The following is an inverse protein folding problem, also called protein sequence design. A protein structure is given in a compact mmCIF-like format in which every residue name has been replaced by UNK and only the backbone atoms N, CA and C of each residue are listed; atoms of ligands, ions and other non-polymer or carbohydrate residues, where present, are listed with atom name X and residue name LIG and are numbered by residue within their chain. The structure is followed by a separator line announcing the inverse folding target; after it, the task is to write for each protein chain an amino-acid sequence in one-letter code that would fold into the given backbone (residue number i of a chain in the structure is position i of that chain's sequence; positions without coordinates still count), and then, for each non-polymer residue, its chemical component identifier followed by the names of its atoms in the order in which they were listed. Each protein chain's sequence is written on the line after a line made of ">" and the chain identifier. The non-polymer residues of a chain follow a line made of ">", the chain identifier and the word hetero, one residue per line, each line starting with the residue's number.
data_IF_177661009038
#
_entry.id   IF_177661009038
#
_cell.length_a   1.000
_cell.length_b   1.000
_cell.length_c   1.000
_cell.angle_alpha   90.00
_cell.angle_beta   90.00
_cell.angle_gamma   90.00
#
_symmetry.space_group_name_H-M   'P 1'
#
loop_
_entity.id
_entity.type
_entity.pdbx_description
1 polymer ?
#
# COMPACT_ATOMS: atom_id res chain seq x y z
N UNK A 1 9.68 -19.95 -14.00
CA UNK A 1 10.04 -19.32 -12.78
C UNK A 1 9.32 -17.91 -12.96
N UNK A 2 8.28 -16.99 -12.13
CA UNK A 2 8.42 -15.64 -12.03
C UNK A 2 8.73 -15.31 -10.46
N UNK A 3 10.22 -14.59 -10.60
CA UNK A 3 10.26 -13.59 -9.19
C UNK A 3 9.93 -12.51 -8.66
N UNK A 4 9.87 -12.38 -7.54
CA UNK A 4 9.35 -11.09 -6.68
C UNK A 4 10.36 -10.89 -5.63
N UNK A 5 10.96 -9.59 -5.82
CA UNK A 5 10.72 -9.02 -4.23
C UNK A 5 9.61 -8.19 -3.37
N UNK A 6 9.52 -8.44 -2.69
CA UNK A 6 7.93 -8.04 -1.47
C UNK A 6 8.52 -7.73 -0.05
N UNK A 7 7.40 -6.98 -0.18
CA UNK A 7 7.39 -5.95 1.71
C UNK A 7 6.17 -5.97 2.19
N UNK A 8 5.72 -6.98 3.32
CA UNK A 8 5.09 -6.25 4.37
C UNK A 8 3.99 -5.39 5.14
N UNK A 9 3.13 -5.10 5.40
CA UNK A 9 2.79 -3.76 6.05
C UNK A 9 3.05 -3.49 7.36
N UNK A 10 3.37 -4.73 7.89
CA UNK A 10 4.49 -4.09 9.03
C UNK A 10 6.12 -4.07 8.56
N UNK A 11 6.28 -4.29 7.90
CA UNK A 11 8.19 -4.33 7.39
C UNK A 11 7.87 -5.62 7.22
N UNK A 12 8.89 -6.19 6.65
CA UNK A 12 9.64 -7.57 6.37
C UNK A 12 9.74 -7.69 4.86
N UNK A 13 11.34 -7.34 4.75
CA UNK A 13 11.88 -7.47 3.00
C UNK A 13 12.01 -8.96 2.72
N UNK A 14 11.41 -9.85 1.71
CA UNK A 14 11.36 -11.41 0.78
C UNK A 14 11.47 -10.98 -0.23
N UNK A 15 11.75 -12.45 -0.76
CA UNK A 15 11.91 -12.85 -2.15
C UNK A 15 11.05 -14.05 -2.02
N UNK A 16 10.24 -13.44 -3.31
CA UNK A 16 8.98 -14.71 -3.84
C UNK A 16 9.41 -15.05 -5.19
N UNK A 17 9.16 -16.74 -5.69
CA UNK A 17 9.28 -17.10 -6.64
C UNK A 17 7.79 -17.87 -6.79
N UNK A 18 7.38 -17.94 -7.93
CA UNK A 18 6.11 -18.74 -8.65
C UNK A 18 6.72 -19.52 -9.59
N UNK A 19 6.35 -21.08 -9.16
CA UNK A 19 6.38 -21.71 -9.97
C UNK A 19 4.57 -22.19 -10.41
N UNK A 20 4.39 -21.77 -12.05
CA UNK A 20 3.66 -22.18 -12.42
C UNK A 20 2.81 -23.69 -12.94
N UNK A 21 4.02 -23.96 -13.41
CA UNK A 21 3.91 -26.20 -13.73
C UNK A 21 4.12 -26.45 -12.60
N UNK A 22 4.68 -26.07 -11.47
CA UNK A 22 4.76 -27.44 -10.37
C UNK A 22 3.40 -27.10 -9.18
N UNK A 23 2.79 -25.54 -9.61
CA UNK A 23 2.10 -25.06 -8.75
C UNK A 23 2.40 -24.92 -7.17
N UNK A 24 3.38 -23.83 -7.24
CA UNK A 24 4.09 -24.21 -5.63
C UNK A 24 4.86 -22.43 -5.65
N UNK A 25 4.54 -21.50 -4.64
CA UNK A 25 5.42 -20.35 -4.27
C UNK A 25 6.55 -20.65 -3.17
N UNK A 26 7.74 -20.19 -3.59
CA UNK A 26 8.91 -20.50 -2.86
C UNK A 26 9.24 -19.37 -2.07
N UNK A 27 9.48 -18.62 -0.76
CA UNK A 27 9.80 -17.64 -0.20
C UNK A 27 11.03 -17.66 0.57
N UNK A 28 11.55 -16.27 1.43
CA UNK A 28 12.59 -16.34 1.74
C UNK A 28 12.46 -14.93 2.46
N UNK A 29 12.25 -15.01 3.76
CA UNK A 29 12.49 -13.20 4.39
C UNK A 29 13.53 -13.13 4.57
N UNK A 30 14.04 -12.32 4.48
CA UNK A 30 15.25 -11.50 5.33
C UNK A 30 15.01 -10.65 6.47
N UNK A 31 14.18 -10.63 7.20
CA UNK A 31 13.91 -9.64 8.00
C UNK A 31 13.94 -10.62 9.45
N UNK A 32 13.20 -11.94 9.24
CA UNK A 32 12.66 -12.70 10.48
C UNK A 32 13.37 -14.41 9.78
N UNK A 33 13.73 -14.28 8.60
CA UNK A 33 14.65 -15.92 8.32
C UNK A 33 13.44 -16.98 7.84
N UNK A 34 12.32 -16.36 8.06
CA UNK A 34 11.47 -17.67 7.46
C UNK A 34 11.66 -17.82 5.78
N UNK A 35 11.46 -19.00 5.67
CA UNK A 35 11.71 -19.60 4.48
C UNK A 35 11.04 -20.89 4.27
N UNK A 36 9.92 -20.88 3.07
CA UNK A 36 8.93 -22.40 3.10
C UNK A 36 8.82 -22.23 1.16
N UNK A 37 8.45 -23.65 0.54
CA UNK A 37 8.22 -23.96 -0.19
C UNK A 37 6.47 -24.45 -0.15
N UNK A 38 5.65 -23.81 -0.70
CA UNK A 38 4.01 -24.01 -0.48
C UNK A 38 3.22 -24.56 -1.44
N UNK A 39 2.43 -25.49 -1.59
CA UNK A 39 1.54 -25.43 -2.93
C UNK A 39 0.19 -24.51 -2.67
N UNK A 40 -0.35 -24.25 -4.37
CA UNK A 40 -1.30 -23.31 -4.04
C UNK A 40 -1.89 -24.01 -5.10
N UNK A 41 -3.40 -23.31 -5.68
CA UNK A 41 -4.32 -23.64 -6.49
C UNK A 41 -4.61 -22.33 -6.45
N UNK A 42 -4.93 -22.30 -7.71
CA UNK A 42 -5.83 -21.35 -8.81
C UNK A 42 -7.40 -21.15 -8.67
N UNK A 43 -7.79 -20.31 -8.18
CA UNK A 43 -9.52 -20.28 -8.08
C UNK A 43 -10.18 -19.50 -8.81
N UNK A 44 -11.10 -19.87 -9.47
CA UNK A 44 -12.13 -19.15 -11.10
C UNK A 44 -12.08 -17.81 -10.88
N UNK A 45 -11.59 -17.02 -9.42
CA UNK A 45 -11.80 -15.98 -9.77
C UNK A 45 -10.14 -15.34 -9.85
N UNK A 46 -9.66 -16.50 -10.09
CA UNK A 46 -7.98 -16.23 -10.37
C UNK A 46 -7.14 -15.62 -9.34
N UNK A 47 -7.72 -15.28 -7.49
CA UNK A 47 -6.89 -15.86 -6.63
C UNK A 47 -6.23 -17.35 -6.37
N UNK A 48 -5.20 -17.06 -5.50
CA UNK A 48 -4.94 -18.62 -5.05
C UNK A 48 -4.77 -18.50 -3.50
N UNK A 49 -5.16 -20.21 -3.73
CA UNK A 49 -5.20 -20.55 -2.04
C UNK A 49 -3.95 -20.81 -1.77
N UNK A 50 -3.44 -20.82 -0.64
CA UNK A 50 -2.22 -21.18 -0.67
C UNK A 50 -2.37 -22.23 0.91
N UNK A 51 -1.38 -23.26 0.24
CA UNK A 51 -1.50 -24.68 1.67
C UNK A 51 0.04 -24.56 2.07
N UNK A 52 0.23 -23.62 3.21
CA UNK A 52 1.35 -23.58 3.81
C UNK A 52 0.95 -24.02 5.10
N UNK A 53 2.34 -25.40 5.13
CA UNK A 53 2.14 -26.28 6.73
C UNK A 53 2.52 -25.16 8.36
N UNK A 54 2.76 -24.49 7.80
CA UNK A 54 2.93 -23.66 9.00
C UNK A 54 2.23 -22.57 8.60
N UNK A 55 1.27 -22.46 8.08
CA UNK A 55 0.11 -21.01 8.22
C UNK A 55 0.61 -19.61 8.31
N UNK A 56 1.50 -19.23 7.76
CA UNK A 56 2.28 -18.20 7.23
C UNK A 56 1.58 -17.41 5.88
N UNK A 57 1.52 -18.12 4.75
CA UNK A 57 0.96 -17.83 3.87
C UNK A 57 -0.43 -18.42 3.35
N UNK A 58 -1.13 -17.39 3.77
CA UNK A 58 -2.80 -17.86 3.11
C UNK A 58 -3.69 -17.96 1.74
N UNK A 59 -3.56 -16.55 1.82
CA UNK A 59 -3.87 -16.59 -0.23
C UNK A 59 -3.27 -15.50 -0.86
N UNK A 60 -2.92 -15.65 -2.07
CA UNK A 60 -2.19 -14.73 -3.01
C UNK A 60 -3.03 -14.41 -3.85
N UNK A 61 -2.32 -12.98 -4.45
CA UNK A 61 -3.15 -12.53 -5.97
C UNK A 61 -2.22 -12.04 -7.26
N UNK A 62 -2.20 -12.45 -8.05
CA UNK A 62 -1.14 -12.20 -9.04
C UNK A 62 -1.65 -11.34 -9.71
N UNK A 63 -1.30 -9.38 -9.80
CA UNK A 63 -2.12 -8.66 -10.60
C UNK A 63 -0.69 -8.84 -11.65
N UNK A 64 -1.43 -9.17 -13.30
CA UNK A 64 -0.14 -9.41 -14.28
C UNK A 64 0.42 -7.84 -14.10
N UNK A 65 2.04 -7.89 -14.44
CA UNK A 65 2.54 -7.01 -15.02
C UNK A 65 2.88 -5.73 -13.77
N UNK A 66 1.74 -5.84 -12.70
CA UNK A 66 1.69 -5.22 -11.41
C UNK A 66 2.61 -5.34 -10.38
N UNK A 67 1.47 -6.33 -9.26
CA UNK A 67 2.19 -6.82 -8.33
C UNK A 67 1.78 -8.33 -7.87
N UNK A 68 2.17 -9.37 -6.78
CA UNK A 68 1.99 -10.01 -6.48
C UNK A 68 1.38 -9.60 -4.93
N UNK A 69 0.46 -9.88 -4.54
CA UNK A 69 -0.75 -9.31 -3.21
C UNK A 69 -0.32 -10.86 -2.49
N UNK A 70 -0.14 -10.89 -1.20
CA UNK A 70 -0.36 -12.19 -0.05
C UNK A 70 -0.51 -11.59 1.13
N UNK A 71 -1.76 -12.58 1.54
CA UNK A 71 -2.03 -12.78 2.87
C UNK A 71 -0.85 -13.12 3.56
N UNK A 72 -0.75 -12.76 4.50
CA UNK A 72 0.21 -13.74 5.72
C UNK A 72 -0.19 -13.35 7.25
N UNK A 73 -0.45 -14.58 8.09
CA UNK A 73 -0.84 -14.19 9.14
C UNK A 73 0.43 -13.88 10.29
N UNK A 74 1.83 -14.34 9.51
CA UNK A 74 3.06 -13.91 10.47
C UNK A 74 4.19 -13.20 10.15
N UNK A 75 3.74 -11.82 9.96
CA UNK A 75 4.62 -11.38 9.15
C UNK A 75 5.19 -9.88 10.27
N UNK A 76 6.35 -9.99 10.25
CA UNK A 76 7.15 -8.88 11.43
C UNK A 76 8.29 -9.51 12.07
N UNK A 77 8.88 -9.07 12.51
CA UNK A 77 10.35 -9.77 13.87
C UNK A 77 9.55 -10.48 14.44
N UNK A 78 8.88 -10.69 14.87
CA UNK A 78 8.21 -12.01 15.84
C UNK A 78 7.05 -12.41 15.11
N UNK A 79 7.39 -12.67 13.99
CA UNK A 79 6.19 -13.58 13.19
C UNK A 79 4.90 -14.22 13.75
N UNK A 80 3.96 -13.04 14.13
CA UNK A 80 2.78 -12.85 14.51
C UNK A 80 2.03 -11.89 14.51
N UNK A 81 2.15 -10.84 13.27
CA UNK A 81 1.66 -9.84 12.98
C UNK A 81 0.50 -10.33 10.99
N UNK A 82 -0.83 -10.23 11.66
CA UNK A 82 -1.54 -10.49 9.88
C UNK A 82 -0.76 -9.01 9.40
N UNK A 83 -0.63 -9.17 7.98
CA UNK A 83 -0.02 -8.10 7.03
C UNK A 83 -0.39 -8.25 5.59
N UNK A 84 -0.25 -7.58 4.92
CA UNK A 84 -0.74 -8.11 3.39
C UNK A 84 1.01 -7.76 2.70
N UNK A 85 1.57 -9.17 2.16
CA UNK A 85 2.45 -8.55 1.67
C UNK A 85 2.83 -8.23 -0.07
N UNK A 86 2.84 -7.04 -0.76
CA UNK A 86 3.29 -6.43 -1.45
C UNK A 86 4.33 -6.64 -1.98
N UNK A 87 4.15 -7.93 -3.65
CA UNK A 87 5.54 -7.75 -4.49
C UNK A 87 5.83 -7.78 -5.47
N UNK A 88 6.32 -7.13 -6.24
CA UNK A 88 6.98 -6.61 -7.20
C UNK A 88 8.03 -7.57 -8.09
N UNK A 89 7.77 -7.31 -9.46
CA UNK A 89 8.12 -8.65 -9.97
C UNK A 89 9.37 -8.12 -10.35
N UNK A 90 10.84 -9.12 -9.93
CA UNK A 90 11.87 -8.53 -9.88
C UNK A 90 12.20 -8.03 -11.18
N UNK A 91 13.45 -6.45 -11.00
CA UNK A 91 13.72 -6.33 -12.51
C UNK A 91 14.79 -5.40 -11.84
N UNK A 92 15.40 -4.97 -12.60
CA UNK A 92 16.73 -4.04 -12.37
C UNK A 92 16.21 -3.08 -11.65
N UNK A 93 17.02 -2.61 -10.49
CA UNK A 93 16.25 -1.31 -9.92
C UNK A 93 17.31 -0.67 -8.95
N UNK A 94 18.00 0.40 -9.15
CA UNK A 94 18.63 1.11 -9.10
C UNK A 94 18.33 2.51 -8.42
N UNK A 95 19.19 3.17 -8.06
CA UNK A 95 18.59 4.80 -8.12
C UNK A 95 18.29 5.39 -9.09
N UNK A 96 19.11 4.92 -10.23
CA UNK A 96 19.21 6.06 -11.29
C UNK A 96 17.94 5.45 -12.11
N UNK A 97 17.25 4.22 -11.87
CA UNK A 97 15.95 3.89 -12.81
C UNK A 97 14.92 4.83 -12.39
N UNK A 98 14.80 5.46 -11.07
CA UNK A 98 13.63 6.59 -11.11
C UNK A 98 14.72 7.58 -10.94
N UNK A 99 15.76 8.20 -11.27
CA UNK A 99 16.15 9.55 -11.06
C UNK A 99 15.41 10.92 -11.91
N UNK A 100 15.01 11.93 -11.77
CA UNK A 100 14.70 12.58 -12.73
C UNK A 100 13.10 12.79 -12.64
N UNK A 101 12.01 11.68 -11.82
CA UNK A 101 10.84 11.58 -11.62
C UNK A 101 10.17 11.44 -10.15
N UNK A 102 8.94 12.14 -10.55
CA UNK A 102 8.01 12.09 -9.77
C UNK A 102 6.84 11.50 -9.95
N UNK A 103 6.33 11.14 -8.03
CA UNK A 103 5.42 9.85 -7.96
C UNK A 103 4.83 10.22 -7.02
N UNK A 104 3.03 9.60 -7.59
CA UNK A 104 2.10 9.65 -6.16
C UNK A 104 2.57 8.53 -5.20
N UNK A 105 2.66 8.12 -4.34
CA UNK A 105 2.59 7.14 -3.24
C UNK A 105 1.27 6.94 -2.41
N UNK A 106 1.31 5.98 -1.93
CA UNK A 106 0.78 5.33 -1.02
C UNK A 106 1.55 4.73 0.10
N UNK A 107 1.54 4.64 1.22
CA UNK A 107 2.43 3.96 2.37
C UNK A 107 1.10 3.06 3.27
N UNK A 108 1.46 1.80 3.35
CA UNK A 108 0.57 0.84 4.29
C UNK A 108 1.17 0.16 5.72
N UNK A 109 0.06 0.30 6.57
CA UNK A 109 1.07 0.01 7.94
C UNK A 109 -0.03 -0.97 8.41
N UNK A 110 0.37 -1.37 9.57
CA UNK A 110 -0.15 -2.44 10.33
C UNK A 110 -0.39 -1.33 12.16
N UNK A 111 0.07 -0.15 11.73
CA UNK A 111 0.00 0.83 12.61
C UNK A 111 0.01 2.21 12.62
N UNK A 112 -0.11 3.19 13.63
CA UNK A 112 0.15 4.57 12.88
C UNK A 112 -1.07 4.91 12.27
N UNK A 113 -2.62 4.19 12.21
CA UNK A 113 -3.03 4.54 11.49
C UNK A 113 -3.57 4.40 10.13
N UNK A 114 -2.38 3.27 9.83
CA UNK A 114 -2.42 2.56 8.99
C UNK A 114 -2.43 2.81 6.98
N UNK A 115 -2.22 4.41 6.98
CA UNK A 115 -2.32 4.66 5.57
C UNK A 115 -1.81 5.91 5.79
N UNK A 116 -0.81 6.22 4.59
CA UNK A 116 -0.24 7.82 4.04
C UNK A 116 -0.72 7.62 2.86
N UNK A 117 -0.62 9.25 2.09
CA UNK A 117 -0.67 8.98 0.77
C UNK A 117 0.29 10.54 0.34
N UNK A 118 0.78 10.70 -0.73
CA UNK A 118 1.54 11.77 -0.93
C UNK A 118 2.17 11.81 -2.48
N UNK A 119 3.38 12.65 -2.70
CA UNK A 119 4.63 12.29 -3.48
C UNK A 119 6.40 12.22 -3.20
N UNK A 120 6.81 11.54 -4.17
CA UNK A 120 7.77 11.34 -4.06
C UNK A 120 8.19 11.81 -5.41
N UNK A 121 9.64 12.58 -4.76
CA UNK A 121 10.18 13.33 -6.29
C UNK A 121 11.69 12.67 -5.89
N UNK A 122 12.13 11.55 -7.07
CA UNK A 122 13.62 11.47 -7.00
C UNK A 122 14.39 12.63 -7.79
N UNK A 123 15.53 13.44 -7.67
CA UNK A 123 15.74 14.48 -8.23
C UNK A 123 17.42 13.72 -9.38
N UNK A 124 17.42 14.42 -10.27
CA UNK A 124 18.55 13.77 -11.08
C UNK A 124 19.89 13.06 -10.78
N UNK A 125 20.27 13.66 -9.59
CA UNK A 125 21.35 13.23 -8.59
C UNK A 125 21.07 11.88 -7.48
N UNK A 126 19.30 11.76 -7.64
CA UNK A 126 19.29 10.57 -6.88
C UNK A 126 18.52 10.84 -5.33
N UNK A 127 18.64 12.41 -5.33
CA UNK A 127 18.21 12.71 -3.51
C UNK A 127 16.51 12.31 -4.25
N UNK A 128 16.03 12.24 -2.58
CA UNK A 128 14.58 11.75 -2.44
C UNK A 128 13.93 13.31 -1.66
N UNK A 129 12.58 13.53 -1.95
CA UNK A 129 12.10 14.07 -1.34
C UNK A 129 10.26 13.41 -1.38
N UNK A 130 9.58 13.74 -0.09
CA UNK A 130 8.36 13.33 0.28
C UNK A 130 7.60 14.34 0.75
N UNK A 131 6.57 14.37 0.49
CA UNK A 131 5.75 14.85 1.53
C UNK A 131 4.46 14.37 0.89
N UNK A 132 3.18 13.99 2.50
CA UNK A 132 2.15 13.37 2.46
C UNK A 132 1.21 13.82 3.78
N UNK A 133 0.26 13.30 3.20
CA UNK A 133 -1.42 13.30 3.95
C UNK A 133 -1.25 12.05 5.10
N UNK A 134 -1.11 12.32 6.30
CA UNK A 134 -1.15 11.18 7.15
C UNK A 134 -2.91 11.51 8.02
N UNK A 135 -3.71 10.82 7.86
CA UNK A 135 -5.05 11.24 8.11
C UNK A 135 -5.07 11.26 10.11
N UNK A 136 -4.63 10.03 10.47
CA UNK A 136 -4.26 9.97 11.60
C UNK A 136 -3.47 10.87 12.57
N UNK A 137 -2.19 11.71 11.73
CA UNK A 137 -1.48 12.98 11.83
C UNK A 137 -2.28 13.61 12.99
N UNK A 138 -3.60 13.70 12.88
CA UNK A 138 -4.33 14.25 13.62
C UNK A 138 -4.39 14.12 14.98
N UNK A 139 -3.71 13.38 15.55
CA UNK A 139 -4.14 12.74 16.87
C UNK A 139 -2.55 13.17 17.63
N UNK A 140 -1.38 13.33 16.65
CA UNK A 140 0.01 13.61 16.99
C UNK A 140 1.01 15.08 16.25
N UNK A 141 0.13 15.92 16.49
CA UNK A 141 0.11 17.24 15.95
C UNK A 141 0.56 17.73 14.51
N UNK A 142 0.45 16.87 13.48
CA UNK A 142 0.23 17.11 11.89
C UNK A 142 -0.27 16.33 11.02
N UNK A 143 -1.30 17.17 10.39
CA UNK A 143 -1.65 15.91 9.20
C UNK A 143 -1.06 15.73 8.00
N UNK A 144 -0.09 16.49 7.83
CA UNK A 144 0.99 17.13 6.74
C UNK A 144 2.51 16.32 6.94
N UNK A 145 3.19 16.12 6.32
CA UNK A 145 4.76 15.62 6.73
C UNK A 145 5.12 15.78 5.52
N UNK A 146 6.83 16.16 5.36
CA UNK A 146 7.47 15.47 4.89
C UNK A 146 9.21 15.29 5.21
N UNK A 147 10.15 14.76 4.55
CA UNK A 147 11.21 14.51 4.52
C UNK A 147 11.81 14.57 3.56
N UNK A 148 13.41 14.86 3.31
CA UNK A 148 14.41 14.53 2.57
C UNK A 148 15.42 13.45 3.07
N UNK A 149 15.94 12.53 2.13
CA UNK A 149 16.77 11.64 2.00
C UNK A 149 17.75 12.19 0.92
N UNK A 150 19.21 11.77 1.17
CA UNK A 150 20.29 11.88 0.33
C UNK A 150 20.44 11.23 -0.51
N UNK A 151 20.68 11.13 -1.86
CA UNK A 151 21.71 9.82 -1.96
C UNK A 151 22.71 9.36 -1.82
N UNK A 152 23.43 9.91 -1.12
CA UNK A 152 24.82 8.94 -0.31
C UNK A 152 24.44 8.53 0.47
N UNK A 153 23.38 8.51 1.22
CA UNK A 153 22.41 6.96 2.32
C UNK A 153 22.10 5.72 1.70
N UNK A 154 22.05 5.92 -0.06
CA UNK A 154 21.98 4.60 -0.85
C UNK A 154 22.93 3.67 -0.77
N UNK A 155 22.66 2.58 -1.13
CA UNK A 155 23.60 1.59 -1.29
C UNK A 155 23.33 0.42 -2.53
N UNK A 156 23.12 0.37 -3.67
CA UNK A 156 22.76 -0.47 -4.41
C UNK A 156 23.42 -1.74 -4.07
N UNK A 157 22.30 -2.97 -4.03
CA UNK A 157 22.63 -4.26 -4.09
C UNK A 157 23.46 -4.93 -5.42
N UNK A 158 24.22 -6.09 -4.83
CA UNK A 158 25.15 -6.56 -5.74
C UNK A 158 24.34 -7.29 -7.12
N UNK A 159 23.14 -7.62 -7.05
CA UNK A 159 21.98 -8.38 -7.58
C UNK A 159 21.43 -7.14 -9.03
N UNK A 160 21.84 -6.16 -8.67
CA UNK A 160 21.08 -5.23 -9.11
C UNK A 160 19.15 -4.68 -9.50
N UNK A 161 18.46 -5.34 -8.19
CA UNK A 161 17.40 -5.95 -8.79
C UNK A 161 16.43 -5.05 -7.20
N UNK A 162 17.16 -4.29 -6.45
CA UNK A 162 17.13 -3.89 -5.42
C UNK A 162 18.05 -2.75 -4.90
N UNK A 163 17.89 -1.66 -4.14
CA UNK A 163 18.74 -0.67 -3.56
C UNK A 163 18.39 -0.35 -1.92
N UNK A 164 19.54 -0.39 -1.07
CA UNK A 164 18.87 -0.06 0.11
C UNK A 164 19.09 1.43 0.32
N UNK A 165 18.28 2.38 1.28
CA UNK A 165 18.23 3.81 1.79
C UNK A 165 18.75 3.50 2.97
N UNK A 166 19.78 3.66 3.32
CA UNK A 166 20.58 3.44 4.70
C UNK A 166 19.92 4.38 6.06
N UNK A 167 18.99 4.59 6.87
CA UNK A 167 18.94 4.96 7.97
C UNK A 167 19.61 4.28 9.41
N UNK A 168 19.36 5.71 10.53
CA UNK A 168 19.93 4.97 11.46
C UNK A 168 19.05 4.13 12.35
N UNK A 169 17.79 3.18 11.70
CA UNK A 169 17.32 2.65 12.58
C UNK A 169 16.98 1.68 12.11
N UNK A 170 18.10 1.69 10.56
CA UNK A 170 17.90 -0.22 9.64
C UNK A 170 18.04 0.49 8.39
N UNK A 171 18.10 -0.51 7.27
CA UNK A 171 17.74 0.03 6.14
C UNK A 171 16.81 -0.23 5.33
N UNK A 172 16.39 0.47 4.91
CA UNK A 172 14.67 0.81 3.93
C UNK A 172 14.98 -0.15 2.43
N UNK A 173 14.55 -1.22 1.92
CA UNK A 173 14.77 -1.69 0.94
C UNK A 173 13.68 -1.12 -0.48
N UNK A 174 14.04 -0.70 -1.46
CA UNK A 174 13.27 0.03 -2.70
C UNK A 174 13.80 -1.08 -3.67
N UNK A 175 12.65 -1.51 -4.01
CA UNK A 175 12.81 -2.39 -5.52
C UNK A 175 11.10 -2.23 -6.37
N UNK A 176 11.32 -2.43 -7.73
CA UNK A 176 10.46 -1.85 -9.08
C UNK A 176 10.74 -1.96 -10.09
N UNK A 177 10.23 -1.35 -11.00
CA UNK A 177 10.48 -1.99 -12.69
C UNK A 177 10.73 -0.13 -13.31
N UNK A 178 11.01 -0.41 -14.36
CA UNK A 178 11.76 0.64 -14.97
C UNK A 178 10.22 1.40 -15.50
N UNK A 179 9.38 0.69 -15.68
CA UNK A 179 8.16 1.84 -15.65
C UNK A 179 7.41 2.29 -14.75
N UNK A 180 8.40 2.59 -13.50
CA UNK A 180 8.16 3.47 -12.33
C UNK A 180 6.77 3.45 -11.52
N UNK A 181 6.61 2.45 -11.59
CA UNK A 181 6.20 1.53 -9.72
C UNK A 181 7.34 1.08 -9.32
N UNK A 182 7.28 1.22 -8.15
CA UNK A 182 8.06 0.62 -6.98
C UNK A 182 7.48 0.42 -5.53
N UNK A 183 8.14 -0.26 -4.80
CA UNK A 183 7.57 -0.49 -3.35
C UNK A 183 9.05 -0.33 -2.62
N UNK A 184 8.69 0.12 -1.58
CA UNK A 184 9.48 0.14 -0.24
C UNK A 184 9.71 -0.65 1.08
N UNK A 185 10.32 -1.25 1.16
CA UNK A 185 10.61 -2.21 2.52
C UNK A 185 10.63 -0.83 3.23
N UNK A 186 9.62 -0.51 4.91
CA UNK A 186 10.35 -0.05 6.04
C UNK A 186 10.07 -0.71 6.98
N UNK A 187 10.99 -0.51 7.72
CA UNK A 187 10.34 -0.92 9.73
C UNK A 187 9.15 -0.60 9.99
N UNK A 188 8.96 0.21 9.20
CA UNK A 188 7.39 0.50 9.57
C UNK A 188 6.48 0.44 8.80
N UNK A 189 6.48 -0.68 7.68
CA UNK A 189 5.17 -1.18 7.01
C UNK A 189 5.54 -0.63 5.10
N UNK A 190 4.97 -0.87 4.36
CA UNK A 190 5.11 -0.95 3.10
C UNK A 190 5.07 0.73 2.15
N UNK A 191 5.61 1.11 1.44
CA UNK A 191 5.17 2.34 0.33
C UNK A 191 5.36 1.63 -0.56
N UNK A 192 4.41 2.18 -1.67
CA UNK A 192 4.21 1.76 -3.38
C UNK A 192 4.14 3.14 -3.99
N UNK A 193 5.54 3.49 -4.42
CA UNK A 193 5.77 4.86 -5.34
C UNK A 193 4.73 4.18 -6.98
N UNK A 194 3.70 5.22 -7.37
CA UNK A 194 2.62 4.81 -8.64
C UNK A 194 3.38 5.90 -9.04
N UNK A 195 3.31 5.84 -10.49
CA UNK A 195 3.31 6.36 -11.77
C UNK A 195 2.07 7.48 -11.70
N UNK A 196 2.92 8.73 -12.14
CA UNK A 196 2.12 9.88 -11.77
C UNK A 196 1.57 9.80 -13.50
N UNK A 197 -0.47 10.57 -13.58
CA UNK A 197 -0.99 10.91 -14.24
C UNK A 197 -0.55 12.06 -14.72
N UNK A 198 -0.56 12.50 -16.06
CA UNK A 198 -0.76 14.23 -16.49
C UNK A 198 -1.99 15.09 -16.09
N UNK A 199 -3.26 14.03 -16.18
CA UNK A 199 -4.57 14.36 -16.06
C UNK A 199 -5.02 14.30 -14.63
N UNK A 200 -5.49 15.28 -14.03
CA UNK A 200 -6.85 14.77 -12.73
C UNK A 200 -7.84 14.36 -13.21
N UNK A 201 -8.59 13.86 -14.24
CA UNK A 201 -9.73 13.49 -14.69
C UNK A 201 -10.07 11.96 -14.48
N UNK A 202 -10.69 11.51 -14.02
CA UNK A 202 -11.13 10.52 -13.76
C UNK A 202 -11.18 9.62 -15.44
N UNK A 203 -10.35 8.26 -15.75
CA UNK A 203 -10.56 7.06 -16.76
C UNK A 203 -11.96 6.58 -16.50
N UNK A 204 -12.85 6.42 -17.13
CA UNK A 204 -13.94 5.40 -17.12
C UNK A 204 -13.50 4.46 -18.12
N UNK A 205 -12.60 3.87 -18.22
CA UNK A 205 -11.97 2.63 -18.68
C UNK A 205 -11.64 1.85 -17.50
N UNK A 206 -11.20 2.73 -16.68
CA UNK A 206 -11.28 1.71 -14.85
C UNK A 206 -12.70 1.40 -14.66
N UNK A 207 -13.57 2.18 -15.33
CA UNK A 207 -15.08 1.21 -14.39
C UNK A 207 -14.67 -0.04 -14.42
N UNK A 208 -15.47 -0.93 -13.76
CA UNK A 208 -15.51 -2.37 -13.07
C UNK A 208 -16.19 -2.77 -12.15
N UNK A 209 -15.82 -4.36 -11.61
CA UNK A 209 -16.15 -5.09 -11.01
C UNK A 209 -14.77 -5.43 -10.58
N UNK A 210 -13.63 -5.41 -9.16
CA UNK A 210 -12.79 -6.03 -8.93
C UNK A 210 -13.01 -6.77 -7.81
N UNK A 211 -12.23 -7.91 -7.63
CA UNK A 211 -12.00 -8.93 -7.08
C UNK A 211 -10.89 -8.59 -6.27
N UNK A 212 -10.98 -8.12 -4.67
CA UNK A 212 -10.00 -7.79 -3.73
C UNK A 212 -9.14 -8.22 -3.07
N UNK A 213 -8.11 -8.37 -2.69
CA UNK A 213 -7.10 -8.72 -0.98
C UNK A 213 -7.28 -7.46 -0.56
N UNK A 214 -7.63 -7.12 1.00
CA UNK A 214 -7.63 -6.18 1.92
C UNK A 214 -7.47 -6.67 2.80
N UNK A 215 -6.64 -5.81 3.67
CA UNK A 215 -6.34 -5.79 5.38
C UNK A 215 -6.80 -4.78 5.95
N UNK A 216 -7.85 -5.21 7.16
CA UNK A 216 -8.71 -3.70 7.76
C UNK A 216 -7.87 -4.25 9.53
N UNK A 217 -7.76 -3.26 9.86
CA UNK A 217 -8.12 -2.76 11.96
C UNK A 217 -9.34 -2.35 12.40
N UNK A 218 -10.22 -3.06 12.64
CA UNK A 218 -10.91 -2.40 13.11
C UNK A 218 -10.69 -2.02 15.06
N UNK A 219 -11.69 -0.47 14.77
CA UNK A 219 -11.38 -0.25 16.11
C UNK A 219 -10.22 -0.23 17.02
N UNK A 220 -9.22 0.63 16.29
CA UNK A 220 -7.75 0.96 16.67
C UNK A 220 -7.69 1.72 17.20
N UNK A 221 -6.71 1.50 18.53
CA UNK A 221 -6.29 3.07 19.31
C UNK A 221 -4.84 2.83 19.65
N UNK A 222 -4.38 3.58 19.62
CA UNK A 222 -2.90 3.99 20.40
C UNK A 222 -2.71 4.04 21.62
N UNK A 223 -2.05 3.50 22.14
CA UNK A 223 -1.84 3.96 23.65
C UNK A 223 -0.41 4.08 24.15
N UNK A 224 0.29 4.92 25.34
CA UNK A 224 1.34 4.56 25.67
C UNK A 224 2.27 3.75 24.71
N UNK A 225 3.20 4.66 24.69
CA UNK A 225 4.99 3.81 24.14
C UNK A 225 4.52 3.87 22.48
N UNK A 226 3.76 4.11 21.81
CA UNK A 226 3.06 4.37 20.29
C UNK A 226 2.38 3.04 19.67
N UNK A 227 2.06 1.90 21.16
CA UNK A 227 1.41 1.18 20.62
C UNK A 227 -0.07 0.54 20.48
N UNK A 228 0.16 0.29 19.11
CA UNK A 228 -1.32 0.08 18.59
C UNK A 228 -2.23 -1.02 18.26
N UNK A 229 -3.33 -0.94 19.33
CA UNK A 229 -4.35 -1.88 19.77
C UNK A 229 -5.42 -2.00 18.34
N UNK A 230 -6.29 -3.51 18.05
CA UNK A 230 -7.37 -3.65 17.49
C UNK A 230 -7.62 -4.81 17.04
N UNK A 231 -8.74 -4.73 16.22
CA UNK A 231 -8.78 -6.08 15.57
C UNK A 231 -8.32 -6.07 14.19
N UNK A 232 -7.55 -6.64 13.88
CA UNK A 232 -6.99 -7.27 12.74
C UNK A 232 -7.86 -8.32 11.73
N UNK A 233 -8.09 -7.68 10.90
CA UNK A 233 -8.54 -8.97 9.47
C UNK A 233 -8.10 -8.78 8.24
N UNK A 234 -7.95 -9.81 7.71
CA UNK A 234 -7.52 -10.13 6.48
C UNK A 234 -8.76 -10.68 5.49
N UNK A 235 -8.92 -10.55 4.03
CA UNK A 235 -9.51 -11.09 3.60
C UNK A 235 -9.93 -10.66 1.93
N UNK A 236 -11.13 -11.24 1.46
CA UNK A 236 -11.53 -11.34 0.06
C UNK A 236 -12.60 -9.90 0.26
N UNK A 237 -12.61 -8.92 -0.96
CA UNK A 237 -13.67 -7.83 -1.26
C UNK A 237 -13.76 -7.70 -2.59
N UNK A 238 -15.13 -6.92 -2.36
CA UNK A 238 -15.25 -6.86 -3.91
C UNK A 238 -15.67 -5.00 -4.53
N UNK A 239 -14.59 -4.53 -5.04
CA UNK A 239 -14.52 -3.37 -5.65
C UNK A 239 -15.30 -2.70 -6.70
N UNK A 240 -16.77 -1.80 -7.05
CA UNK A 240 -17.03 -1.67 -8.21
C UNK A 240 -16.93 -0.26 -8.23
N UNK A 241 -16.19 0.08 -9.70
CA UNK A 241 -16.10 1.15 -10.03
C UNK A 241 -17.25 1.93 -11.10
N UNK A 242 -18.36 2.60 -11.66
CA UNK A 242 -18.50 3.04 -12.75
C UNK A 242 -18.38 4.36 -13.24
N UNK A 243 -18.95 3.88 -14.58
CA UNK A 243 -18.14 5.25 -15.56
C UNK A 243 -17.70 6.73 -15.32
N UNK A 244 -19.24 6.68 -14.40
CA UNK A 244 -19.04 7.99 -13.92
C UNK A 244 -18.28 8.52 -12.26
N UNK A 245 -17.28 7.23 -12.30
CA UNK A 245 -16.31 7.74 -11.10
C UNK A 245 -17.08 7.18 -9.32
N UNK A 246 -18.58 6.50 -9.69
CA UNK A 246 -19.13 6.26 -8.37
C UNK A 246 -18.70 4.74 -8.06
N UNK A 247 -18.22 4.68 -6.65
CA UNK A 247 -17.49 4.07 -6.09
C UNK A 247 -18.07 3.29 -5.18
N UNK A 248 -18.08 1.52 -4.60
CA UNK A 248 -18.44 0.70 -3.92
C UNK A 248 -17.39 0.01 -3.16
N UNK A 249 -16.78 -0.04 -2.43
CA UNK A 249 -16.32 -1.02 -1.59
C UNK A 249 -17.05 -2.12 -0.61
N UNK A 250 -16.81 -3.30 -0.52
CA UNK A 250 -17.92 -4.26 0.03
C UNK A 250 -17.11 -5.64 0.67
N UNK A 251 -16.98 -5.93 1.99
CA UNK A 251 -15.89 -7.27 2.40
C UNK A 251 -16.64 -8.37 1.48
N UNK A 252 -16.17 -9.77 2.16
CA UNK A 252 -16.32 -10.53 1.71
C UNK A 252 -17.81 -11.89 2.29
N UNK A 253 -18.28 -10.91 2.70
CA UNK A 253 -19.50 -11.42 3.27
C UNK A 253 -20.47 -10.32 2.44
N UNK A 254 -20.33 -9.27 1.43
CA UNK A 254 -21.56 -8.43 0.87
C UNK A 254 -21.77 -7.54 1.29
N UNK A 255 -21.07 -7.24 2.75
CA UNK A 255 -21.16 -5.44 3.65
C UNK A 255 -20.36 -4.53 3.21
N UNK A 256 -21.06 -3.20 2.77
CA UNK A 256 -20.39 -2.21 2.17
C UNK A 256 -19.85 -1.27 3.22
N UNK A 257 -18.28 -1.34 3.33
CA UNK A 257 -17.55 -0.90 3.68
C UNK A 257 -17.22 0.82 3.06
N UNK A 258 -17.24 1.18 2.11
CA UNK A 258 -17.58 2.55 1.53
C UNK A 258 -17.80 2.59 0.43
N UNK A 259 -18.70 3.74 -0.36
CA UNK A 259 -19.47 4.12 -1.11
C UNK A 259 -19.16 5.59 -1.46
N UNK A 260 -19.23 6.05 -1.95
CA UNK A 260 -18.83 7.66 -3.16
C UNK A 260 -18.69 7.84 -4.34
N UNK A 261 -18.64 9.00 -4.27
CA UNK A 261 -18.03 9.15 -6.37
C UNK A 261 -16.77 9.79 -6.21
N UNK A 262 -15.93 9.43 -7.08
CA UNK A 262 -14.07 9.47 -7.06
C UNK A 262 -13.94 11.14 -7.20
N UNK A 263 -13.89 11.95 -6.73
CA UNK A 263 -13.06 13.32 -6.83
C UNK A 263 -11.94 12.96 -6.95
N UNK A 264 -11.04 14.07 -8.06
CA UNK A 264 -9.46 14.10 -8.10
C UNK A 264 -9.16 14.57 -6.48
N UNK A 265 -7.85 14.65 -6.08
CA UNK A 265 -7.09 14.67 -5.14
C UNK A 265 -7.03 16.62 -5.19
N UNK A 266 -6.45 16.50 -6.37
CA UNK A 266 -6.24 18.18 -7.20
C UNK A 266 -7.39 18.91 -7.06
N UNK A 267 -8.99 18.55 -7.11
CA UNK A 267 -9.81 19.31 -6.83
C UNK A 267 -10.82 18.91 -5.21
N UNK A 268 -9.87 18.72 -4.39
CA UNK A 268 -10.35 18.49 -2.78
C UNK A 268 -9.64 19.31 -1.76
N UNK A 269 -10.54 20.21 -1.96
CA UNK A 269 -10.20 21.43 -0.66
C UNK A 269 -9.28 21.23 0.67
N UNK A 270 -9.73 19.93 1.28
CA UNK A 270 -8.96 20.17 2.72
C UNK A 270 -7.82 18.94 2.50
N UNK A 271 -7.33 18.24 1.26
CA UNK A 271 -6.03 17.96 0.81
C UNK A 271 -5.12 18.90 0.18
N UNK A 272 -5.52 19.43 -0.93
CA UNK A 272 -5.29 20.27 -1.52
C UNK A 272 -5.73 22.09 -2.30
N UNK A 273 -4.70 23.16 -1.76
CA UNK A 273 -5.57 24.09 -2.28
C UNK A 273 -4.56 25.30 -2.90
N UNK A 274 -3.28 24.86 -3.25
CA UNK A 274 -2.24 25.42 -3.75
C UNK A 274 -1.41 26.17 -2.47
N UNK A 275 -1.72 25.86 -1.08
CA UNK A 275 -1.03 26.75 -0.26
C UNK A 275 -0.08 25.87 0.73
N UNK A 276 1.17 25.91 1.42
CA UNK A 276 2.30 25.57 2.06
C UNK A 276 1.76 24.68 3.40
N UNK A 277 -0.04 24.55 3.50
CA UNK A 277 -0.23 23.97 4.67
C UNK A 277 -1.35 22.85 4.16
N UNK A 278 -1.16 22.63 3.09
CA UNK A 278 -1.97 20.93 2.80
C UNK A 278 -0.49 20.37 1.75
N UNK A 279 -1.19 18.92 0.79
CA UNK A 279 -0.22 18.96 -0.07
C UNK A 279 0.14 19.69 -0.85
N UNK A 280 1.92 19.85 -1.13
CA UNK A 280 2.35 20.93 -2.41
C UNK A 280 1.81 20.65 -3.78
N UNK A 281 1.62 19.21 -3.73
CA UNK A 281 1.59 18.46 -5.20
C UNK A 281 -0.28 18.31 -5.60
N UNK A 282 -0.72 18.05 -6.39
CA UNK A 282 -1.81 17.84 -6.68
C UNK A 282 -2.67 16.47 -6.73
N UNK A 283 -1.47 15.34 -6.78
CA UNK A 283 -1.31 14.25 -7.12
C UNK A 283 -1.90 13.31 -7.97
N UNK A 284 -2.05 13.88 -9.43
CA UNK A 284 -2.92 13.54 -10.50
C UNK A 284 -2.82 12.13 -10.87
N UNK A 285 -3.85 11.45 -10.84
CA UNK A 285 -3.79 10.09 -11.08
C UNK A 285 -4.50 9.46 -9.36
N UNK A 286 -4.33 10.28 -8.54
CA UNK A 286 -4.96 10.15 -7.56
C UNK A 286 -6.54 10.32 -7.15
N UNK A 287 -7.35 9.81 -6.26
CA UNK A 287 -8.81 10.03 -6.41
C UNK A 287 -9.07 9.84 -4.80
N UNK A 288 -10.07 10.45 -4.83
CA UNK A 288 -10.66 10.36 -3.03
C UNK A 288 -12.04 10.48 -3.00
N UNK A 289 -13.01 10.29 -2.14
CA UNK A 289 -14.14 10.88 -1.40
C UNK A 289 -14.27 10.74 0.06
N UNK A 290 -15.03 11.14 0.68
CA UNK A 290 -15.11 11.58 2.07
C UNK A 290 -16.55 11.33 2.57
N UNK A 291 -17.10 10.11 3.37
CA UNK A 291 -18.44 9.94 4.07
C UNK A 291 -17.94 10.73 5.20
N UNK A 292 -19.90 11.32 5.47
CA UNK A 292 -19.67 11.65 6.87
C UNK A 292 -20.88 11.45 7.71
N UNK A 293 -21.22 10.34 8.77
CA UNK A 293 -22.68 9.75 9.07
C UNK A 293 -22.42 9.69 10.89
N UNK A 294 -23.64 10.36 11.05
CA UNK A 294 -23.28 9.80 12.92
C UNK A 294 -22.20 10.48 13.38
N UNK A 295 -21.44 11.83 12.83
CA UNK A 295 -20.89 12.14 13.40
C UNK A 295 -18.93 11.47 13.31
N UNK A 296 -19.03 10.45 12.07
CA UNK A 296 -18.09 9.96 12.08
C UNK A 296 -17.84 10.47 10.77
N UNK A 297 -16.11 10.21 10.27
CA UNK A 297 -15.94 10.85 9.25
C UNK A 297 -14.95 9.69 8.55
N UNK A 298 -15.19 9.26 7.52
CA UNK A 298 -13.96 8.27 6.68
C UNK A 298 -13.62 9.21 5.26
N UNK A 299 -12.41 8.61 5.44
CA UNK A 299 -11.71 9.37 4.11
C UNK A 299 -10.78 8.04 3.19
N UNK A 300 -11.39 7.63 2.03
CA UNK A 300 -10.82 6.80 1.23
C UNK A 300 -9.90 7.19 -0.16
N UNK A 301 -8.89 7.01 -0.37
CA UNK A 301 -7.97 6.69 -1.26
C UNK A 301 -8.37 6.41 -2.58
N UNK A 302 -7.99 6.34 -3.53
CA UNK A 302 -7.74 5.47 -4.64
C UNK A 302 -6.57 5.74 -5.81
N UNK A 303 -6.25 4.43 -6.19
CA UNK A 303 -5.15 4.88 -7.68
C UNK A 303 -6.05 3.88 -8.61
N UNK A 304 -5.60 4.23 -9.85
CA UNK A 304 -5.90 2.94 -10.83
C UNK A 304 -4.09 2.08 -11.25
N UNK A 305 -4.35 1.42 -11.68
CA UNK A 305 -3.10 0.53 -12.37
C UNK A 305 -3.22 -0.41 -13.04
N UNK A 306 -2.97 -0.21 -14.93
CA UNK A 306 -3.95 -1.39 -15.46
C UNK A 306 -5.21 -1.60 -15.20
N UNK A 307 -5.28 -2.84 -14.91
CA UNK A 307 -6.83 -3.20 -14.33
C UNK A 307 -6.58 -3.71 -12.93
N UNK A 308 -6.06 -2.99 -12.23
CA UNK A 308 -5.82 -3.20 -10.97
C UNK A 308 -6.01 -1.70 -10.38
N UNK A 309 -7.16 -1.50 -8.78
CA UNK A 309 -7.61 -0.71 -8.14
C UNK A 309 -6.65 -0.57 -6.50
N UNK A 310 -5.79 0.48 -6.52
CA UNK A 310 -5.24 0.07 -5.11
C UNK A 310 -6.17 1.58 -4.52
N UNK A 311 -6.33 0.97 -2.99
CA UNK A 311 -7.59 1.65 -2.23
C UNK A 311 -7.00 1.49 -0.84
N UNK A 312 -7.52 2.75 -0.18
CA UNK A 312 -7.40 2.83 1.35
C UNK A 312 -8.40 3.75 1.91
N UNK A 313 -8.34 3.44 3.24
CA UNK A 313 -9.41 4.01 3.92
C UNK A 313 -9.16 4.33 5.60
N UNK A 314 -9.41 5.70 6.09
CA UNK A 314 -9.53 5.53 7.35
C UNK A 314 -10.78 6.70 7.83
N UNK A 315 -10.72 5.91 9.09
CA UNK A 315 -12.27 6.35 9.42
C UNK A 315 -12.16 7.12 10.78
N UNK A 316 -12.85 7.48 11.88
CA UNK A 316 -12.62 8.34 13.06
C UNK A 316 -13.56 8.99 13.18
N UNK A 317 -13.74 9.09 15.08
CA UNK A 317 -15.45 10.07 14.86
C UNK A 317 -14.50 11.69 15.42
N UNK A 318 -15.57 12.42 15.18
CA UNK A 318 -15.66 13.95 15.17
C UNK A 318 -16.56 14.56 16.12
N UNK A 319 -16.06 15.25 16.76
CA UNK A 319 -14.61 15.80 16.63
C UNK A 319 -13.58 15.34 17.00
N UNK A 320 -12.04 15.07 16.60
CA UNK A 320 -11.43 14.10 16.89
C UNK A 320 -10.30 14.74 18.32
N UNK A 321 -11.35 13.69 19.29
CA UNK A 321 -10.35 14.43 21.10
C UNK A 321 -10.08 13.38 21.82
N UNK A 322 -8.72 13.67 21.75
CA UNK A 322 -7.44 12.73 22.30
C UNK A 322 -7.45 11.24 21.24
N UNK A 323 -7.20 10.20 21.69
CA UNK A 323 -7.03 8.79 21.25
C UNK A 323 -8.19 8.05 21.16
N UNK A 324 -9.32 8.91 20.32
CA UNK A 324 -10.65 8.42 19.34
C UNK A 324 -10.30 7.15 19.03
N UNK A 325 -10.98 6.07 18.88
CA UNK A 325 -10.74 4.69 18.11
C UNK A 325 -11.35 5.45 16.42
N UNK A 326 -10.70 4.53 15.78
CA UNK A 326 -10.60 4.64 14.20
C UNK A 326 -10.78 3.47 13.72
N UNK A 327 -11.13 2.98 12.19
CA UNK A 327 -10.55 1.86 11.88
C UNK A 327 -9.84 2.27 10.37
N UNK A 328 -8.55 1.24 10.17
CA UNK A 328 -8.21 1.65 8.66
C UNK A 328 -8.55 0.46 7.81
N UNK A 329 -8.47 0.59 6.91
CA UNK A 329 -8.36 -0.59 5.77
C UNK A 329 -7.63 -0.28 4.45
N UNK A 330 -7.00 -1.30 3.68
CA UNK A 330 -6.07 -0.83 2.79
C UNK A 330 -6.29 -2.43 1.93
N UNK A 331 -6.12 -2.05 0.33
CA UNK A 331 -5.71 -3.40 -0.47
C UNK A 331 -5.85 -3.15 -1.92
N UNK A 332 -6.02 -3.71 -2.52
CA UNK A 332 -5.67 -4.38 -4.34
C UNK A 332 -6.80 -4.89 -4.59
N UNK A 333 -7.52 -4.88 -5.69
CA UNK A 333 -8.42 -5.61 -6.50
C UNK A 333 -7.95 -5.83 -7.69
N UNK A 334 -8.48 -6.78 -8.79
CA UNK A 334 -8.28 -6.13 -10.18
C UNK A 334 -9.14 -7.31 -10.73
N UNK A 335 -9.88 -6.38 -11.98
CA UNK A 335 -10.82 -6.94 -12.71
C UNK A 335 -11.02 -8.03 -13.51
#
# INVERSE_FOLDING_TARGET
>A
MRAYNGTASVGDFLTISIDSTALTITYQNYTNGDTGTVPYTVNGDGTYTVSDPNGNLLAAYEVPGFVLMVETAKAGPNHNTPALITAVESAAATINTFAGRSFNYLQFRTSSGGIELGTIVVDIQGNIQHNGYWPFGVFSSSLFGGASISATSITEDASGNFFTINESQGADYVFGTENGFFAVDTGNGTVLGLPKTTSKTFNAAQAGAYTAIFYEKAGATTGQGNVEVGTATEGKGTVTVGADGSMSISDGSGNTLATGTLAAVADTSYLYDGTQSKLPDPLYGMFTFRMSTGGVQQDVFVSFQNNAVIFSSFQTALPVAGYAPYTYYYGVGLK
#
